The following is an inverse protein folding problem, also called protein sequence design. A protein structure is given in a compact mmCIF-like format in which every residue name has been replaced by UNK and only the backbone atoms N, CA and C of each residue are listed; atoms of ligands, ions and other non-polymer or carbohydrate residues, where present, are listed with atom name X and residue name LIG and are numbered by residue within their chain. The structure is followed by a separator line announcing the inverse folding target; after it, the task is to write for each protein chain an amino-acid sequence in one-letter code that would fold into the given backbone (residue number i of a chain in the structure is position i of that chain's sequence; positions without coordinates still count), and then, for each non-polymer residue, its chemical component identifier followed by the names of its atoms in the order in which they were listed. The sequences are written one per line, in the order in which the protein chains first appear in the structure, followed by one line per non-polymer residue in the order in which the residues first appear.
data_IF_257169333903
#
_entry.id   IF_257169333903
#
_cell.length_a   1.000
_cell.length_b   1.000
_cell.length_c   1.000
_cell.angle_alpha   90.00
_cell.angle_beta   90.00
_cell.angle_gamma   90.00
#
_symmetry.space_group_name_H-M   'P 1'
#
loop_
_entity.id
_entity.type
_entity.pdbx_description
1 polymer ?
#
# COMPACT_ATOMS: atom_id res chain seq x y z
N UNK A 1 -3.91 22.65 -15.04
CA UNK A 1 -4.69 24.39 -14.79
C UNK A 1 -3.56 24.86 -15.06
N UNK A 2 -2.57 25.22 -14.37
CA UNK A 2 -1.43 26.04 -14.16
C UNK A 2 -0.26 26.03 -16.01
N UNK A 3 0.02 24.81 -16.85
CA UNK A 3 0.47 24.30 -17.59
C UNK A 3 -0.36 25.24 -18.41
N UNK A 4 -1.49 24.76 -18.64
CA UNK A 4 -2.91 24.96 -19.43
C UNK A 4 -2.77 26.63 -20.23
N UNK A 5 -2.90 27.32 -18.55
CA UNK A 5 -2.80 29.07 -18.70
C UNK A 5 -1.94 29.39 -18.76
N UNK A 6 -0.77 29.01 -18.97
CA UNK A 6 0.14 29.45 -19.22
C UNK A 6 0.54 29.13 -20.94
N UNK A 7 0.35 28.22 -21.31
CA UNK A 7 0.47 27.78 -23.00
C UNK A 7 -0.92 28.21 -23.29
N UNK A 8 -2.02 28.67 -23.04
CA UNK A 8 -2.71 29.68 -23.75
C UNK A 8 -2.75 31.40 -23.38
N UNK A 9 -1.72 31.77 -23.24
CA UNK A 9 -0.95 33.27 -23.03
C UNK A 9 -2.06 33.91 -22.03
N UNK A 10 -2.59 33.13 -20.72
CA UNK A 10 -3.59 33.43 -20.04
C UNK A 10 -4.95 32.86 -20.01
N UNK A 11 -5.60 33.73 -19.22
CA UNK A 11 -7.13 33.07 -18.92
C UNK A 11 -7.45 34.61 -18.41
N UNK A 12 -8.88 34.08 -18.62
CA UNK A 12 -10.14 35.43 -18.57
C UNK A 12 -10.94 34.79 -17.68
N UNK A 13 -11.84 35.66 -16.91
CA UNK A 13 -13.02 35.43 -15.61
C UNK A 13 -12.65 34.34 -15.29
N UNK A 14 -11.52 34.33 -14.57
CA UNK A 14 -11.67 32.83 -13.61
C UNK A 14 -12.34 33.62 -12.20
N UNK A 15 -13.10 32.40 -11.71
CA UNK A 15 -13.55 32.82 -10.37
C UNK A 15 -12.98 31.24 -9.39
N UNK A 16 -12.94 31.55 -8.07
CA UNK A 16 -12.70 30.33 -7.31
C UNK A 16 -13.68 30.20 -6.20
N UNK A 17 -14.38 29.29 -5.81
CA UNK A 17 -16.02 28.96 -5.07
C UNK A 17 -14.77 27.87 -4.11
N UNK A 18 -14.80 28.47 -3.09
CA UNK A 18 -14.93 27.72 -1.83
C UNK A 18 -15.49 27.06 -0.87
N UNK A 19 -16.65 25.90 -0.92
CA UNK A 19 -17.57 25.26 -0.07
C UNK A 19 -16.90 24.79 1.65
N UNK A 20 -17.70 25.14 1.94
CA UNK A 20 -17.08 24.86 3.73
C UNK A 20 -19.33 24.52 4.08
N UNK A 21 -18.77 22.69 4.76
CA UNK A 21 -19.74 21.99 5.22
C UNK A 21 -20.19 23.03 6.55
N UNK A 22 -19.44 23.42 7.34
CA UNK A 22 -20.06 24.13 8.69
C UNK A 22 -18.95 25.24 8.87
N UNK A 23 -19.60 26.65 9.57
CA UNK A 23 -18.91 27.89 10.03
C UNK A 23 -18.06 27.42 11.35
N UNK A 24 -17.76 26.08 11.76
CA UNK A 24 -17.47 25.90 13.25
C UNK A 24 -15.65 25.66 13.10
N UNK A 25 -15.74 24.53 12.38
CA UNK A 25 -13.72 24.23 12.14
C UNK A 25 -13.53 25.24 10.72
N UNK A 26 -14.16 25.88 10.15
CA UNK A 26 -13.45 26.10 8.75
C UNK A 26 -12.65 25.47 8.06
N UNK A 27 -12.95 24.32 8.02
CA UNK A 27 -12.35 23.58 6.87
C UNK A 27 -13.30 23.23 6.02
N UNK A 28 -12.77 23.77 5.19
CA UNK A 28 -13.55 23.51 3.46
C UNK A 28 -13.74 22.25 3.25
N UNK A 29 -14.75 22.26 2.54
CA UNK A 29 -14.89 20.58 2.19
C UNK A 29 -15.06 20.70 0.57
N UNK A 30 -14.58 21.53 -0.42
CA UNK A 30 -14.76 21.18 -1.93
C UNK A 30 -14.00 22.68 -2.10
N UNK A 31 -13.55 22.54 -3.49
CA UNK A 31 -12.74 23.82 -4.18
C UNK A 31 -13.42 23.88 -5.62
N UNK A 32 -13.72 24.64 -6.04
CA UNK A 32 -14.21 24.91 -7.71
C UNK A 32 -13.71 25.83 -8.35
N UNK A 33 -12.67 25.71 -9.37
CA UNK A 33 -12.55 26.92 -10.21
C UNK A 33 -13.10 26.94 -11.70
N UNK A 34 -13.24 27.99 -11.84
CA UNK A 34 -14.06 28.62 -13.08
C UNK A 34 -13.32 29.49 -14.17
N UNK A 35 -12.87 29.13 -14.92
CA UNK A 35 -11.97 30.11 -15.99
C UNK A 35 -12.25 29.96 -17.72
N UNK A 36 -11.93 30.62 -18.40
CA UNK A 36 -12.27 30.93 -19.86
C UNK A 36 -10.61 31.22 -20.48
N UNK A 37 -10.65 29.57 -20.99
CA UNK A 37 -9.33 29.55 -22.24
C UNK A 37 -9.55 29.45 -23.64
N UNK A 38 -9.18 30.27 -23.94
CA UNK A 38 -9.21 30.34 -25.58
C UNK A 38 -10.71 29.87 -26.34
N UNK A 39 -11.52 31.04 -25.38
CA UNK A 39 -13.44 31.13 -25.33
C UNK A 39 -13.86 29.59 -24.98
N UNK A 40 -13.13 28.72 -24.47
CA UNK A 40 -13.73 27.58 -23.76
C UNK A 40 -13.90 27.77 -22.37
N UNK A 41 -15.05 27.62 -21.69
CA UNK A 41 -15.36 27.66 -20.36
C UNK A 41 -14.50 26.51 -19.70
N UNK A 42 -13.58 26.26 -18.81
CA UNK A 42 -13.03 25.43 -18.14
C UNK A 42 -13.70 25.24 -16.62
N UNK A 43 -14.68 24.07 -16.00
CA UNK A 43 -14.21 23.91 -14.45
C UNK A 43 -13.55 22.99 -13.78
N UNK A 44 -12.98 22.82 -13.15
CA UNK A 44 -12.15 22.32 -12.23
C UNK A 44 -12.71 21.95 -10.97
N UNK A 45 -13.68 21.06 -10.53
CA UNK A 45 -14.17 20.80 -8.91
C UNK A 45 -12.75 19.64 -8.33
N UNK A 46 -12.63 19.85 -6.93
CA UNK A 46 -11.47 19.38 -5.78
C UNK A 46 -12.34 19.13 -4.66
N UNK A 47 -12.71 17.93 -4.65
CA UNK A 47 -12.95 17.82 -3.15
C UNK A 47 -12.63 17.65 -1.81
N UNK A 48 -12.33 17.90 -0.73
CA UNK A 48 -11.28 17.95 0.23
C UNK A 48 -11.45 16.66 1.30
N UNK A 49 -11.30 15.61 0.33
CA UNK A 49 -11.93 14.28 1.13
C UNK A 49 -10.24 13.44 1.48
N UNK A 50 -11.30 12.40 2.73
CA UNK A 50 -10.20 11.89 3.18
C UNK A 50 -9.01 10.84 2.14
N UNK A 51 -7.82 10.99 1.86
CA UNK A 51 -6.64 10.53 1.01
C UNK A 51 -6.85 8.79 1.22
N UNK A 52 -7.19 8.17 2.37
CA UNK A 52 -7.29 6.84 2.67
C UNK A 52 -8.64 6.73 2.00
N UNK A 53 -9.92 7.16 2.10
CA UNK A 53 -10.86 6.64 1.67
C UNK A 53 -10.87 6.42 0.29
N UNK A 54 -10.28 7.62 -0.47
CA UNK A 54 -10.20 7.34 -2.17
C UNK A 54 -8.74 6.68 -2.86
N UNK A 55 -7.85 6.13 -1.86
CA UNK A 55 -7.00 5.55 -2.56
C UNK A 55 -7.57 4.13 -1.57
N UNK A 56 -8.48 3.63 -1.07
CA UNK A 56 -9.15 2.14 -1.08
C UNK A 56 -9.91 2.21 -1.89
N UNK A 57 -10.80 3.46 -2.64
CA UNK A 57 -12.01 3.01 -4.06
C UNK A 57 -10.92 3.01 -4.90
N UNK A 58 -9.91 3.83 -5.49
CA UNK A 58 -9.20 3.73 -6.45
C UNK A 58 -8.25 2.29 -6.50
N UNK A 59 -8.19 1.22 -5.19
CA UNK A 59 -7.09 0.91 -5.19
C UNK A 59 -6.16 0.57 -5.01
N UNK A 60 -5.07 1.94 -4.73
CA UNK A 60 -4.24 2.33 -4.60
C UNK A 60 -3.68 2.80 -2.91
N UNK A 61 -4.86 2.54 -2.09
CA UNK A 61 -4.02 1.88 -1.25
C UNK A 61 -3.27 0.42 -1.22
N UNK A 62 -1.64 0.55 -1.43
CA UNK A 62 -1.24 -0.58 -1.04
C UNK A 62 -1.61 -1.50 -0.77
N UNK A 63 -1.80 -2.67 -1.04
CA UNK A 63 -2.86 -3.71 -0.46
C UNK A 63 -2.61 -3.72 0.89
N UNK A 64 -3.46 -3.15 1.84
CA UNK A 64 -3.58 -3.54 3.23
C UNK A 64 -2.93 -5.37 2.66
N UNK A 65 -2.35 -5.81 3.32
CA UNK A 65 -1.35 -6.90 3.39
C UNK A 65 -2.59 -7.69 2.97
N UNK A 66 -2.84 -8.47 2.15
CA UNK A 66 -4.06 -9.41 2.17
C UNK A 66 -4.16 -10.36 3.02
N UNK A 67 -5.21 -10.50 3.66
CA UNK A 67 -5.18 -11.59 4.61
C UNK A 67 -4.22 -13.14 4.24
N UNK A 68 -3.48 -13.11 3.32
CA UNK A 68 -2.35 -13.86 3.41
C UNK A 68 -1.80 -13.63 4.94
N UNK A 69 -2.49 -14.36 6.12
CA UNK A 69 -2.25 -14.32 7.18
C UNK A 69 -0.98 -14.24 7.40
N UNK A 70 -0.75 -12.88 7.91
CA UNK A 70 0.64 -12.47 8.37
C UNK A 70 0.45 -12.99 10.06
N UNK A 71 0.81 -14.17 10.52
CA UNK A 71 1.04 -14.12 11.32
C UNK A 71 1.95 -13.65 12.07
N UNK A 72 1.86 -13.06 12.84
CA UNK A 72 2.85 -12.51 13.50
C UNK A 72 3.96 -13.46 14.57
N UNK A 73 4.26 -14.00 13.72
CA UNK A 73 5.99 -14.99 13.61
C UNK A 73 6.64 -14.21 13.89
N UNK A 74 6.51 -13.92 14.59
CA UNK A 74 7.57 -13.74 16.11
C UNK A 74 8.31 -14.22 16.16
N UNK A 75 9.51 -14.78 15.72
CA UNK A 75 9.89 -16.42 15.03
C UNK A 75 10.01 -17.18 16.09
N UNK A 76 9.35 -18.02 16.47
CA UNK A 76 9.08 -18.68 17.63
C UNK A 76 8.68 -19.97 16.69
N UNK A 77 10.13 -19.67 16.50
CA UNK A 77 10.48 -21.34 15.91
C UNK A 77 10.43 -22.48 17.41
N UNK A 78 10.14 -22.41 18.74
CA UNK A 78 9.78 -23.11 20.07
C UNK A 78 9.14 -24.17 19.68
N UNK A 79 7.94 -23.77 18.21
CA UNK A 79 6.97 -25.08 18.10
C UNK A 79 7.43 -26.26 16.66
N UNK A 80 8.96 -25.37 16.59
CA UNK A 80 9.38 -26.74 14.94
C UNK A 80 10.73 -27.23 15.63
N UNK A 81 11.34 -26.33 16.35
CA UNK A 81 12.75 -26.51 16.47
C UNK A 81 12.73 -27.77 18.04
N UNK A 82 12.42 -28.58 17.44
CA UNK A 82 12.69 -29.28 19.25
C UNK A 82 13.69 -29.79 19.89
N UNK A 83 14.63 -28.95 19.81
CA UNK A 83 16.30 -29.03 20.38
C UNK A 83 16.67 -27.79 20.72
N UNK A 84 16.05 -26.62 20.35
CA UNK A 84 16.24 -25.84 21.13
C UNK A 84 17.41 -24.62 20.53
N UNK A 85 17.91 -24.95 19.75
CA UNK A 85 19.40 -24.69 19.11
C UNK A 85 18.81 -23.41 18.21
N UNK A 86 17.63 -22.88 18.04
CA UNK A 86 17.66 -21.69 17.07
C UNK A 86 17.56 -22.36 15.69
N UNK A 87 17.75 -22.99 15.00
CA UNK A 87 17.84 -23.79 13.69
C UNK A 87 17.20 -24.82 13.41
N UNK A 88 16.12 -24.75 12.87
CA UNK A 88 15.10 -25.75 12.14
C UNK A 88 15.51 -26.58 11.05
N UNK A 89 15.93 -27.85 11.19
CA UNK A 89 16.34 -28.92 10.02
C UNK A 89 15.01 -29.60 9.29
N UNK A 90 15.77 -29.72 7.99
CA UNK A 90 14.73 -30.64 7.22
C UNK A 90 13.75 -31.72 7.87
N UNK A 91 14.50 -32.19 9.18
CA UNK A 91 13.27 -33.25 9.60
C UNK A 91 12.54 -32.61 10.49
N UNK A 92 12.69 -31.55 11.53
CA UNK A 92 12.04 -30.66 12.48
C UNK A 92 11.08 -30.01 11.33
N UNK A 93 11.32 -29.54 10.11
CA UNK A 93 9.78 -29.18 9.62
C UNK A 93 8.94 -29.99 8.88
N UNK A 94 9.55 -31.35 8.80
CA UNK A 94 8.75 -32.68 8.23
C UNK A 94 8.11 -33.13 9.08
N UNK A 95 8.51 -33.07 10.84
CA UNK A 95 7.34 -33.22 11.36
C UNK A 95 6.82 -32.56 12.28
N UNK A 96 6.66 -31.51 12.27
CA UNK A 96 5.65 -30.22 12.26
C UNK A 96 4.81 -30.10 10.94
N UNK A 97 4.91 -31.44 10.02
CA UNK A 97 4.17 -31.17 9.08
C UNK A 97 3.94 -30.18 7.59
N UNK A 98 5.00 -29.58 7.48
CA UNK A 98 5.61 -28.53 6.35
C UNK A 98 5.96 -29.67 5.15
N UNK A 99 5.35 -29.04 3.71
CA UNK A 99 5.90 -29.56 2.78
C UNK A 99 7.12 -29.01 2.02
N UNK A 100 7.93 -30.20 1.86
CA UNK A 100 9.14 -29.68 0.90
C UNK A 100 8.58 -29.49 -0.42
N UNK A 101 9.90 -28.66 -0.94
CA UNK A 101 11.04 -27.93 -0.44
C UNK A 101 10.57 -26.50 0.40
N UNK A 102 11.26 -26.07 1.05
CA UNK A 102 10.91 -24.87 1.83
C UNK A 102 11.62 -23.92 0.91
N UNK A 103 11.07 -22.60 0.56
CA UNK A 103 11.27 -21.53 -0.67
C UNK A 103 11.91 -20.71 0.21
N UNK A 104 12.80 -19.84 -0.19
CA UNK A 104 12.91 -18.30 0.76
C UNK A 104 11.76 -17.59 0.96
N UNK A 105 10.26 -17.45 0.07
CA UNK A 105 9.17 -17.15 0.91
C UNK A 105 8.63 -17.36 2.01
N UNK A 106 8.85 -18.20 2.51
CA UNK A 106 8.80 -19.27 3.27
C UNK A 106 9.44 -19.05 4.87
N UNK A 107 8.61 -18.34 6.04
CA UNK A 107 9.03 -17.55 6.78
C UNK A 107 10.03 -18.59 8.28
N UNK A 108 10.07 -19.95 7.56
CA UNK A 108 10.88 -20.55 8.56
C UNK A 108 12.69 -21.14 7.74
N UNK A 109 12.58 -20.10 6.49
CA UNK A 109 13.58 -20.65 5.43
C UNK A 109 14.92 -19.90 6.06
N UNK A 110 14.95 -18.43 6.85
CA UNK A 110 15.97 -18.00 7.36
C UNK A 110 16.36 -18.95 8.87
N UNK A 111 15.69 -19.64 9.19
CA UNK A 111 16.56 -20.53 10.53
C UNK A 111 16.24 -21.86 9.91
N UNK A 112 16.59 -21.89 8.52
CA UNK A 112 16.76 -23.73 8.21
C UNK A 112 18.44 -23.13 7.24
N UNK A 113 18.99 -24.56 7.80
CA UNK A 113 20.33 -24.48 6.89
C UNK A 113 19.80 -24.74 5.12
N UNK A 114 20.57 -23.97 4.21
CA UNK A 114 20.11 -23.92 3.22
C UNK A 114 21.75 -24.25 2.34
N UNK A 115 22.55 -25.20 2.02
CA UNK A 115 23.95 -25.85 1.78
C UNK A 115 23.96 -25.25 0.69
N UNK A 116 23.09 -25.25 -0.59
CA UNK A 116 23.38 -25.01 -1.82
C UNK A 116 23.15 -23.59 -2.49
N UNK A 117 22.70 -22.77 -1.42
CA UNK A 117 22.13 -21.55 -1.51
C UNK A 117 21.40 -21.27 -2.69
N UNK A 118 20.46 -21.88 -3.21
CA UNK A 118 19.65 -21.93 -4.39
C UNK A 118 18.32 -21.11 -3.98
N UNK A 119 18.30 -21.09 -2.86
CA UNK A 119 17.04 -20.72 -1.98
C UNK A 119 15.89 -21.94 -1.42
N UNK A 120 16.27 -22.90 -1.91
CA UNK A 120 15.56 -24.12 -1.19
C UNK A 120 15.67 -24.79 -0.35
N UNK A 121 15.05 -25.28 0.61
CA UNK A 121 15.90 -26.71 1.73
C UNK A 121 14.58 -27.53 1.96
N UNK A 122 15.19 -28.94 1.50
CA UNK A 122 14.36 -29.94 1.43
C UNK A 122 14.47 -30.70 0.28
N UNK A 123 15.13 -30.85 -0.64
CA UNK A 123 15.25 -32.20 -2.00
C UNK A 123 15.82 -32.90 -1.67
#
# INVERSE_FOLDING_TARGET
MEEAIRSANGATNFEAIITYPNTETEIPSSYQYSYTLMGNVIVDTFDNVNPDEVNATLGLRGSEPSDSTSSNTNGDISSVDTNGNGQVTIKDAKAAGFSMPITSDHWLYPYMSDNDNDGMVGE
#
